data_IF_303988404493
#
_entry.id   IF_303988404493
#
_cell.length_a   1.000
_cell.length_b   1.000
_cell.length_c   1.000
_cell.angle_alpha   90.00
_cell.angle_beta   90.00
_cell.angle_gamma   90.00
#
_symmetry.space_group_name_H-M   'P 1'
#
loop_
_entity.id
_entity.type
_entity.pdbx_description
1 polymer ?
#
# COMPACT_ATOMS: atom_id res chain seq x y z
N UNK A 1 -4.72 16.70 13.91
CA UNK A 1 -5.18 16.05 12.69
C UNK A 1 -4.74 14.77 12.36
N UNK A 2 -6.01 13.65 12.15
CA UNK A 2 -5.68 11.98 11.82
C UNK A 2 -4.38 12.48 10.94
N UNK A 3 -3.50 11.07 11.16
CA UNK A 3 -2.42 10.65 10.55
C UNK A 3 -1.86 9.01 10.64
N UNK A 4 -1.76 8.74 9.27
CA UNK A 4 -1.82 7.19 8.82
C UNK A 4 -0.01 7.00 8.34
N UNK A 5 0.46 6.25 9.06
CA UNK A 5 2.25 6.24 8.49
C UNK A 5 2.57 4.64 8.33
N UNK A 6 2.92 4.28 7.34
CA UNK A 6 3.17 2.73 7.07
C UNK A 6 5.35 2.83 7.36
N UNK A 7 5.43 2.02 7.98
CA UNK A 7 6.66 1.89 8.71
C UNK A 7 7.60 0.35 8.19
N UNK A 8 8.49 0.04 7.97
CA UNK A 8 9.78 -0.61 7.50
C UNK A 8 10.88 -0.27 8.76
N UNK A 9 10.73 -1.06 9.81
CA UNK A 9 11.64 -0.62 11.44
C UNK A 9 11.46 0.97 11.29
N UNK A 10 12.69 1.70 11.22
CA UNK A 10 12.34 3.23 11.39
C UNK A 10 12.48 4.03 10.39
N UNK A 11 12.25 3.09 9.13
CA UNK A 11 12.18 3.80 7.80
C UNK A 11 10.74 4.01 7.44
N UNK A 12 10.37 5.49 7.13
CA UNK A 12 8.80 5.42 6.53
C UNK A 12 8.61 5.43 5.24
N UNK A 13 7.65 4.60 4.85
CA UNK A 13 7.59 4.66 3.32
C UNK A 13 5.94 5.17 2.87
N UNK A 14 5.19 5.17 3.78
CA UNK A 14 4.10 5.69 3.45
C UNK A 14 3.40 7.49 4.66
N UNK A 15 3.31 8.36 4.07
CA UNK A 15 3.11 9.21 5.41
C UNK A 15 1.54 9.67 4.54
N UNK A 16 0.22 10.14 4.92
CA UNK A 16 -0.55 10.83 4.88
C UNK A 16 -1.93 11.12 6.19
N UNK A 17 -2.10 12.62 5.81
CA UNK A 17 -3.83 13.30 6.59
C UNK A 17 -5.27 12.52 6.16
N UNK A 18 -5.00 12.06 5.21
CA UNK A 18 -6.02 11.35 4.00
C UNK A 18 -5.57 10.31 3.76
N UNK A 19 -7.06 9.42 3.85
CA UNK A 19 -6.59 7.62 3.48
C UNK A 19 -8.35 7.06 3.14
N UNK A 20 -8.15 5.99 2.80
CA UNK A 20 -9.27 5.33 2.41
C UNK A 20 -9.18 4.00 3.37
N UNK A 21 -10.30 3.65 3.66
CA UNK A 21 -10.42 2.29 4.65
C UNK A 21 -11.16 1.32 4.12
N UNK A 22 -10.85 0.04 3.98
CA UNK A 22 -11.88 -0.84 3.15
C UNK A 22 -11.21 -2.28 3.73
N UNK A 23 -12.52 -3.12 4.21
CA UNK A 23 -11.82 -4.32 4.93
C UNK A 23 -11.03 -4.49 5.65
N UNK A 24 -10.76 -3.14 6.82
CA UNK A 24 -9.82 -2.78 8.11
C UNK A 24 -8.30 -2.24 7.53
N UNK A 25 -8.47 -2.65 6.01
CA UNK A 25 -6.18 -1.78 5.50
C UNK A 25 -6.61 -0.39 5.12
N UNK A 26 -5.77 0.56 5.44
CA UNK A 26 -5.51 1.44 4.87
C UNK A 26 -5.01 1.29 3.53
N UNK A 27 -5.49 2.56 2.91
CA UNK A 27 -5.31 2.71 1.55
C UNK A 27 -4.63 3.95 1.78
N UNK A 28 -3.03 4.29 1.40
CA UNK A 28 -2.56 5.84 1.06
C UNK A 28 -2.78 5.95 -0.72
N UNK A 29 -2.86 7.32 -0.63
CA UNK A 29 -2.69 7.40 -2.04
C UNK A 29 -1.46 7.64 -2.27
N UNK A 30 -0.95 7.63 -3.59
CA UNK A 30 0.21 7.17 -4.34
C UNK A 30 1.02 8.40 -3.96
N UNK A 31 0.42 10.06 -3.72
CA UNK A 31 1.49 11.45 -2.89
C UNK A 31 1.69 10.69 -1.50
N UNK A 32 1.34 9.79 -1.12
CA UNK A 32 1.79 9.85 0.60
C UNK A 32 2.87 8.71 0.27
N UNK A 33 3.26 8.12 -0.89
CA UNK A 33 4.53 7.25 -0.82
C UNK A 33 5.71 8.66 -0.94
N UNK A 34 6.60 8.22 0.58
CA UNK A 34 8.12 9.40 0.53
C UNK A 34 9.24 8.65 -0.59
N UNK A 35 9.48 7.80 -0.97
CA UNK A 35 10.26 7.44 -1.75
C UNK A 35 9.67 6.42 -2.58
N UNK A 36 9.29 6.29 -3.83
CA UNK A 36 9.49 5.60 -4.63
C UNK A 36 10.36 4.40 -4.79
N UNK A 37 11.66 4.95 -4.71
CA UNK A 37 12.82 3.87 -5.44
C UNK A 37 12.62 2.99 -4.16
N UNK A 38 11.89 2.79 -3.28
CA UNK A 38 11.64 1.78 -2.38
C UNK A 38 10.64 0.74 -2.52
N UNK A 39 10.06 0.96 -3.55
CA UNK A 39 8.83 -0.02 -4.47
C UNK A 39 9.50 -0.69 -5.52
N UNK A 40 9.56 -1.80 -5.80
CA UNK A 40 9.96 -2.47 -6.58
C UNK A 40 8.96 -3.50 -7.09
N UNK A 41 8.76 -3.28 -8.59
CA UNK A 41 7.63 -4.26 -8.87
C UNK A 41 7.57 -5.90 -9.01
N UNK A 42 6.85 -6.28 -8.40
CA UNK A 42 6.31 -7.57 -9.09
C UNK A 42 5.10 -8.42 -9.89
N UNK A 43 6.13 -9.44 -10.15
CA UNK A 43 5.07 -10.22 -11.18
C UNK A 43 3.55 -10.72 -10.18
N UNK A 44 4.12 -10.51 -9.29
CA UNK A 44 2.17 -11.68 -8.39
C UNK A 44 0.99 -10.77 -8.80
N UNK A 45 -0.03 -11.12 -9.27
CA UNK A 45 -1.25 -10.44 -9.31
C UNK A 45 -2.46 -11.20 -8.74
N UNK A 46 -3.12 -10.92 -8.23
CA UNK A 46 -4.49 -11.78 -7.44
C UNK A 46 -5.80 -10.84 -7.80
N UNK A 47 -6.88 -12.12 -7.94
CA UNK A 47 -8.14 -11.65 -8.18
C UNK A 47 -9.04 -11.12 -7.14
N UNK A 48 -10.11 -10.29 -7.19
CA UNK A 48 -10.86 -9.73 -6.06
C UNK A 48 -12.15 -10.11 -7.05
N UNK A 49 -13.23 -10.66 -6.64
CA UNK A 49 -14.62 -10.78 -7.42
C UNK A 49 -15.15 -9.38 -7.44
N UNK A 50 -14.85 -8.48 -6.47
CA UNK A 50 -15.67 -7.26 -6.28
C UNK A 50 -14.50 -5.85 -6.26
N UNK A 51 -13.12 -5.97 -6.57
CA UNK A 51 -11.97 -5.33 -6.78
C UNK A 51 -11.53 -5.43 -7.78
N UNK A 52 -11.60 -6.24 -8.39
CA UNK A 52 -10.58 -6.93 -10.04
C UNK A 52 -9.15 -7.04 -9.69
N UNK A 53 -8.21 -7.21 -10.33
CA UNK A 53 -7.10 -7.34 -10.14
C UNK A 53 -6.24 -6.37 -9.34
N UNK A 54 -5.63 -7.22 -8.16
CA UNK A 54 -4.83 -6.25 -7.59
C UNK A 54 -2.78 -6.94 -8.11
N UNK A 55 -2.21 -5.87 -8.08
CA UNK A 55 -0.87 -5.79 -8.56
C UNK A 55 -0.25 -5.43 -7.23
N UNK A 56 1.17 -6.07 -7.13
CA UNK A 56 2.41 -5.91 -5.84
C UNK A 56 3.34 -4.87 -6.16
N UNK A 57 3.76 -4.36 -4.88
CA UNK A 57 4.98 -4.22 -4.88
C UNK A 57 6.29 -4.61 -3.57
N UNK A 58 7.29 -5.44 -4.20
CA UNK A 58 7.84 -5.41 -2.77
C UNK A 58 8.62 -4.28 -2.39
N UNK A 59 8.82 -4.31 -0.85
CA UNK A 59 10.03 -3.17 -0.69
C UNK A 59 11.20 -3.23 -0.06
N UNK A 60 12.06 -2.47 -0.63
CA UNK A 60 13.38 -2.63 -0.55
C UNK A 60 13.96 -1.82 0.48
N UNK A 61 14.73 -1.94 1.58
CA UNK A 61 14.60 -0.53 2.58
C UNK A 61 15.95 -1.60 3.49
N UNK A 62 17.21 -0.91 3.61
CA UNK A 62 17.86 -1.29 4.41
C UNK A 62 19.18 -2.87 4.02
N UNK A 63 18.82 -2.53 2.45
CA UNK A 63 19.44 -3.63 2.03
C UNK A 63 18.73 -4.97 2.26
N UNK A 64 17.54 -5.13 2.49
CA UNK A 64 16.29 -6.25 2.82
C UNK A 64 15.47 -6.05 1.79
N UNK A 65 14.92 -7.36 1.27
CA UNK A 65 13.35 -6.96 0.50
C UNK A 65 12.25 -7.65 1.07
N UNK A 66 11.06 -7.21 1.17
CA UNK A 66 10.09 -7.70 1.60
C UNK A 66 9.07 -7.51 0.58
N UNK A 67 9.02 -9.38 0.50
CA UNK A 67 8.22 -9.59 -0.71
C UNK A 67 6.94 -9.44 -0.75
N UNK A 68 6.49 -8.95 -1.88
CA UNK A 68 4.90 -8.87 -2.17
C UNK A 68 4.57 -8.00 -1.01
N UNK A 69 4.99 -7.08 -0.32
CA UNK A 69 4.69 -6.27 1.00
C UNK A 69 3.98 -5.41 0.89
N UNK A 70 3.30 -4.69 -0.06
CA UNK A 70 2.42 -3.55 -0.95
C UNK A 70 1.53 -3.98 -1.79
N UNK A 71 0.53 -3.65 -2.00
CA UNK A 71 -0.87 -3.79 -3.17
C UNK A 71 -1.72 -3.04 -3.80
N UNK A 72 -1.82 -2.46 -4.54
CA UNK A 72 -2.86 -1.84 -5.10
C UNK A 72 -3.57 -2.00 -6.50
N UNK A 73 -4.43 -1.51 -6.94
CA UNK A 73 -5.84 -1.84 -7.53
C UNK A 73 -4.91 -0.56 -9.12
N UNK A 74 -5.39 -0.67 -9.62
CA UNK A 74 -4.61 -0.20 -11.00
C UNK A 74 -6.04 -0.01 -11.78
N UNK A 75 -7.03 -0.97 -11.94
CA UNK A 75 -8.16 -0.87 -12.95
C UNK A 75 -8.99 -1.63 -11.85
N UNK A 76 -9.97 -1.12 -10.48
CA UNK A 76 -10.82 -1.82 -9.74
C UNK A 76 -12.01 -1.72 -10.63
N UNK A 77 -13.50 -2.29 -10.32
CA UNK A 77 -14.15 -2.46 -10.30
C UNK A 77 -15.16 -0.99 -9.66
N UNK A 78 -16.13 -0.96 -10.27
CA UNK A 78 -17.08 0.49 -9.55
C UNK A 78 -16.77 0.54 -8.25
N UNK A 79 -17.67 -0.61 -7.45
CA UNK A 79 -17.77 -0.91 -5.94
C UNK A 79 -16.41 -0.56 -5.16
N UNK A 80 -14.85 -0.22 -5.96
CA UNK A 80 -13.84 -0.10 -5.34
C UNK A 80 -13.01 1.30 -5.68
N UNK A 81 -13.59 1.63 -6.91
CA UNK A 81 -13.16 3.42 -7.60
C UNK A 81 -12.24 3.97 -6.70
N UNK A 82 -12.79 4.48 -5.53
CA UNK A 82 -12.46 5.06 -4.26
C UNK A 82 -10.86 4.90 -4.18
N UNK A 83 -10.15 3.86 -4.40
CA UNK A 83 -9.08 2.77 -4.02
C UNK A 83 -8.50 3.17 -4.96
N UNK A 84 -8.95 3.57 -6.38
CA UNK A 84 -8.04 3.39 -7.49
C UNK A 84 -6.60 3.77 -7.44
N UNK A 85 -5.85 2.77 -7.66
CA UNK A 85 -4.06 3.54 -7.59
C UNK A 85 -3.87 3.62 -5.99
N UNK A 86 -4.66 3.19 -5.48
CA UNK A 86 -4.23 3.77 -3.51
C UNK A 86 -3.00 2.66 -3.15
N UNK A 87 -2.31 2.36 -2.38
CA UNK A 87 -1.34 1.52 -2.32
C UNK A 87 -1.77 1.41 -0.75
N UNK A 88 -2.18 0.32 -0.57
CA UNK A 88 -2.46 -0.40 0.83
C UNK A 88 -1.00 -1.84 1.15
N UNK A 89 -0.71 -1.94 2.16
CA UNK A 89 0.52 -2.74 3.03
C UNK A 89 0.27 -3.93 4.09
N UNK A 90 0.98 -5.02 3.56
CA UNK A 90 0.42 -6.01 4.54
C UNK A 90 1.04 -5.58 5.89
N UNK A 91 -0.04 -6.05 6.70
CA UNK A 91 0.28 -5.26 8.44
C UNK A 91 1.09 -6.29 8.75
N UNK A 92 1.20 -7.71 8.38
CA UNK A 92 2.62 -8.58 9.03
C UNK A 92 3.90 -8.85 8.89
N UNK A 93 4.24 -6.84 7.62
CA UNK A 93 5.32 -6.93 7.23
C UNK A 93 5.70 -5.61 7.21
N UNK A 94 4.83 -4.96 7.38
CA UNK A 94 4.69 -2.97 7.83
C UNK A 94 4.09 -2.75 8.91
N UNK A 95 4.83 -2.09 9.22
CA UNK A 95 4.07 -1.37 10.53
C UNK A 95 3.39 -0.04 10.56
N UNK A 96 1.96 -0.28 10.64
CA UNK A 96 0.69 0.53 10.09
C UNK A 96 0.40 1.18 11.34
N UNK A 97 0.37 2.59 11.85
CA UNK A 97 0.11 3.65 12.86
C UNK A 97 -0.90 4.15 12.13
N UNK A 98 -2.08 4.97 12.78
CA UNK A 98 -3.36 5.28 12.96
C UNK A 98 -3.00 6.49 14.34
N UNK A 99 -2.41 7.39 13.89
CA UNK A 99 -2.21 8.66 15.03
C UNK A 99 -3.35 9.96 15.37
#
# INVERSE_FOLDING_TARGET
>A
MPRALAKVGDHVVAETDSWETVEGNIYFPPSAIKDTSLLEHSDLSTFCSWKGYASYWSIKVDGKTLENAAWYYKEPYDAAKNIKDYIAFYKDKVDIVEE
#
